data_IF_857485575102
#
_entry.id   IF_857485575102
#
_cell.length_a   1.000
_cell.length_b   1.000
_cell.length_c   1.000
_cell.angle_alpha   90.00
_cell.angle_beta   90.00
_cell.angle_gamma   90.00
#
_symmetry.space_group_name_H-M   'P 1'
#
loop_
_entity.id
_entity.type
_entity.pdbx_description
1 polymer ?
#
# COMPACT_ATOMS: atom_id res chain seq x y z
N UNK A 1 7.97 8.28 14.25
CA UNK A 1 6.16 7.05 13.46
C UNK A 1 6.69 7.80 12.15
N UNK A 2 6.13 6.49 11.27
CA UNK A 2 5.91 6.64 9.70
C UNK A 2 4.96 7.65 9.52
N UNK A 3 4.79 8.59 8.86
CA UNK A 3 3.74 9.23 8.51
C UNK A 3 2.88 8.75 7.08
N UNK A 4 1.52 8.09 7.10
CA UNK A 4 1.24 7.45 6.03
C UNK A 4 1.24 8.34 4.80
N UNK A 5 0.82 9.53 5.07
CA UNK A 5 1.22 10.66 4.19
C UNK A 5 2.75 10.57 3.16
N UNK A 6 3.55 10.71 4.12
CA UNK A 6 4.97 10.73 3.73
C UNK A 6 5.41 9.65 3.10
N UNK A 7 4.92 8.20 3.32
CA UNK A 7 5.66 7.37 2.59
C UNK A 7 4.56 6.79 1.42
N UNK A 8 3.72 7.28 1.39
CA UNK A 8 2.61 7.23 -0.31
C UNK A 8 3.25 8.26 -0.88
N UNK A 9 3.23 9.26 -0.72
CA UNK A 9 3.96 10.47 -1.66
C UNK A 9 5.39 10.07 -1.92
N UNK A 10 6.42 9.77 -0.84
CA UNK A 10 7.82 9.22 -1.19
C UNK A 10 7.69 7.65 -2.59
N UNK A 11 7.12 7.15 -2.02
CA UNK A 11 6.89 5.85 -3.17
C UNK A 11 6.96 6.17 -4.35
N UNK A 12 5.24 7.01 -4.63
CA UNK A 12 4.92 7.44 -5.93
C UNK A 12 6.03 8.69 -6.23
N UNK A 13 6.41 9.24 -5.65
CA UNK A 13 7.09 10.26 -6.08
C UNK A 13 8.28 9.22 -7.08
N UNK A 14 8.83 8.53 -6.53
CA UNK A 14 10.11 7.44 -7.17
C UNK A 14 9.41 7.02 -8.35
N UNK A 15 8.13 6.35 -8.04
CA UNK A 15 7.56 5.65 -9.22
C UNK A 15 7.60 6.73 -10.07
N UNK A 16 6.95 7.65 -10.38
CA UNK A 16 6.57 8.77 -11.12
C UNK A 16 7.74 9.68 -11.97
N UNK A 17 8.98 9.57 -10.86
CA UNK A 17 9.87 10.16 -11.89
C UNK A 17 9.70 11.92 -11.18
N UNK A 18 9.21 12.35 -10.40
CA UNK A 18 8.29 13.43 -10.24
C UNK A 18 8.45 14.06 -9.18
N UNK A 19 9.07 15.56 -8.78
CA UNK A 19 8.45 15.84 -7.37
C UNK A 19 7.27 15.91 -6.80
N UNK A 20 7.69 16.40 -5.28
CA UNK A 20 5.99 15.76 -4.46
C UNK A 20 5.14 17.33 -4.19
N UNK A 21 6.29 18.14 -5.03
CA UNK A 21 5.46 19.52 -5.06
C UNK A 21 4.60 19.55 -6.11
N UNK A 22 4.73 18.88 -7.26
CA UNK A 22 4.04 18.59 -8.53
C UNK A 22 2.72 17.67 -8.21
N UNK A 23 2.63 17.09 -6.91
CA UNK A 23 1.24 15.58 -7.20
C UNK A 23 0.17 16.72 -6.27
N UNK A 24 -1.15 16.70 -6.79
CA UNK A 24 -2.70 16.82 -5.85
C UNK A 24 -2.84 16.19 -5.72
N UNK A 25 -2.88 16.38 -4.09
CA UNK A 25 -3.44 15.20 -3.29
C UNK A 25 -4.85 14.63 -3.86
N UNK A 26 -5.55 15.18 -4.67
CA UNK A 26 -7.13 15.22 -5.41
C UNK A 26 -7.44 14.87 -6.66
N UNK A 27 -5.60 14.90 -7.20
CA UNK A 27 -5.67 14.66 -9.09
C UNK A 27 -5.49 12.74 -9.07
N UNK A 28 -6.20 12.73 -9.98
CA UNK A 28 -6.03 10.90 -10.24
C UNK A 28 -4.68 11.01 -11.18
N UNK A 29 -4.08 10.04 -10.30
CA UNK A 29 -2.74 9.53 -10.90
C UNK A 29 -2.21 8.75 -11.83
N UNK A 30 -3.58 8.22 -12.48
CA UNK A 30 -3.35 7.73 -13.91
C UNK A 30 -3.18 8.77 -15.30
N UNK A 31 -3.77 10.04 -14.58
CA UNK A 31 -3.33 11.28 -15.70
C UNK A 31 -2.01 11.91 -15.21
N UNK A 32 -1.05 11.55 -14.69
CA UNK A 32 0.35 11.63 -14.25
C UNK A 32 1.14 10.76 -14.94
N UNK A 33 0.90 9.80 -14.94
CA UNK A 33 1.36 8.15 -15.83
C UNK A 33 0.98 7.53 -14.75
N UNK A 34 0.42 6.76 -13.62
CA UNK A 34 0.35 5.53 -13.14
C UNK A 34 -0.02 4.86 -13.99
N UNK A 35 0.34 3.70 -13.73
CA UNK A 35 -0.63 2.44 -14.20
C UNK A 35 -0.56 1.43 -13.36
N UNK A 36 -1.39 0.53 -13.97
CA UNK A 36 -1.25 -1.13 -12.99
C UNK A 36 -0.84 -1.58 -12.58
N UNK A 37 0.51 -1.76 -13.40
CA UNK A 37 1.73 -2.39 -12.69
C UNK A 37 2.48 -1.73 -11.54
N UNK A 38 2.21 -0.17 -11.94
CA UNK A 38 2.84 0.86 -10.67
C UNK A 38 1.91 0.53 -9.56
N UNK A 39 0.87 0.42 -9.70
CA UNK A 39 -0.22 0.18 -8.43
C UNK A 39 0.09 -0.96 -7.61
N UNK A 40 0.70 -2.13 -8.48
CA UNK A 40 0.42 -3.47 -8.13
C UNK A 40 1.63 -3.50 -7.10
N UNK A 41 3.06 -2.71 -7.85
CA UNK A 41 4.54 -2.60 -7.38
C UNK A 41 4.28 -1.50 -6.02
N UNK A 42 3.15 -0.57 -5.64
CA UNK A 42 3.22 0.28 -5.19
C UNK A 42 2.23 -0.78 -3.88
N UNK A 43 1.38 -1.50 -4.13
CA UNK A 43 0.66 -2.35 -3.36
C UNK A 43 1.62 -3.31 -2.48
N UNK A 44 2.39 -4.17 -2.85
CA UNK A 44 3.81 -4.75 -2.47
C UNK A 44 4.93 -3.93 -1.52
N UNK A 45 5.07 -2.62 -2.06
CA UNK A 45 5.56 -1.88 -1.24
C UNK A 45 5.27 -1.34 -0.08
N UNK A 46 4.13 -0.66 -0.34
CA UNK A 46 3.11 -0.49 1.32
C UNK A 46 3.08 -1.64 2.28
N UNK A 47 2.52 -3.02 1.39
CA UNK A 47 2.36 -3.97 2.55
C UNK A 47 3.87 -4.29 3.33
N UNK A 48 4.81 -4.17 2.54
CA UNK A 48 6.30 -4.80 3.09
C UNK A 48 6.38 -3.28 3.75
N UNK A 49 6.46 -2.45 3.80
CA UNK A 49 6.76 -1.41 4.80
C UNK A 49 6.22 -1.32 5.94
N UNK A 50 4.41 -1.39 5.58
CA UNK A 50 3.73 -1.29 7.04
C UNK A 50 3.58 -2.71 7.84
N UNK A 51 3.86 -4.23 7.20
CA UNK A 51 3.97 -5.25 7.76
C UNK A 51 2.68 -6.00 7.27
N UNK A 52 1.19 -4.73 6.37
CA UNK A 52 -0.25 -5.72 6.76
C UNK A 52 -0.24 -5.50 4.80
N UNK A 53 -1.61 -6.46 4.38
CA UNK A 53 -1.53 -6.85 3.34
C UNK A 53 -2.64 -5.74 2.73
N UNK A 54 -1.60 -4.72 1.71
CA UNK A 54 -2.76 -3.71 1.48
C UNK A 54 -2.66 -3.99 -0.28
N UNK A 55 -4.50 -4.30 -0.72
CA UNK A 55 -5.00 -4.74 -1.73
C UNK A 55 -4.65 -3.94 -2.49
N UNK A 56 -4.20 -4.43 -4.39
CA UNK A 56 -3.81 -3.88 -5.72
C UNK A 56 -5.93 -3.04 -5.87
N UNK A 57 -7.19 -3.76 -5.57
CA UNK A 57 -8.41 -3.62 -6.33
C UNK A 57 -8.90 -2.96 -5.66
N UNK A 58 -8.36 -2.37 -3.95
CA UNK A 58 -9.03 -0.42 -3.71
C UNK A 58 -7.82 0.55 -4.48
N UNK A 59 -6.62 0.16 -4.07
CA UNK A 59 -5.82 1.70 -4.78
C UNK A 59 -5.87 1.43 -6.36
N UNK A 60 -6.31 0.50 -7.05
CA UNK A 60 -6.59 1.06 -9.01
C UNK A 60 -7.97 1.27 -8.34
N UNK A 61 -9.06 1.37 -7.95
CA UNK A 61 -10.27 1.94 -8.04
C UNK A 61 -10.32 2.88 -7.94
N UNK A 62 -9.26 4.08 -6.42
CA UNK A 62 -9.49 5.31 -6.32
C UNK A 62 -7.67 5.33 -5.84
N UNK A 63 -7.63 6.12 -7.53
CA UNK A 63 -5.77 6.27 -8.15
C UNK A 63 -5.85 7.91 -7.24
N UNK A 64 -5.98 7.77 -5.91
CA UNK A 64 -5.87 9.30 -5.39
C UNK A 64 -4.72 9.22 -4.06
N UNK A 65 -4.29 9.91 -3.91
CA UNK A 65 -3.27 10.18 -3.19
C UNK A 65 -4.24 10.36 -1.57
N UNK A 66 -5.18 11.33 -1.38
CA UNK A 66 -6.07 11.24 -0.43
C UNK A 66 -6.24 9.95 0.30
N UNK A 67 -6.75 9.37 -0.83
CA UNK A 67 -7.78 7.93 -0.87
C UNK A 67 -6.79 6.56 -0.24
N UNK A 68 -5.49 7.14 -0.86
CA UNK A 68 -4.62 5.61 -0.59
C UNK A 68 -3.90 6.67 0.57
N UNK A 69 -3.32 8.01 0.66
CA UNK A 69 -3.30 7.63 2.35
C UNK A 69 -4.35 7.25 3.14
N UNK A 70 -5.36 7.95 3.00
CA UNK A 70 -6.43 7.53 4.34
C UNK A 70 -6.84 5.93 4.61
N UNK A 71 -6.34 4.94 3.33
CA UNK A 71 -6.47 3.62 3.54
C UNK A 71 -5.29 2.98 4.13
N UNK A 72 -3.74 3.41 3.72
CA UNK A 72 -2.73 3.04 4.63
C UNK A 72 -2.90 3.49 6.12
N UNK A 73 -3.41 4.54 6.55
CA UNK A 73 -3.25 5.12 7.96
C UNK A 73 -4.88 4.39 8.52
N UNK A 74 -5.93 3.87 7.81
CA UNK A 74 -6.94 3.21 8.31
C UNK A 74 -6.50 1.85 8.58
N UNK A 75 -5.65 1.29 7.34
CA UNK A 75 -5.10 -0.18 7.43
C UNK A 75 -4.39 -0.44 9.10
N UNK A 76 -3.89 0.46 8.91
CA UNK A 76 -2.29 0.62 9.69
C UNK A 76 -3.39 0.98 11.26
N UNK A 77 -3.82 1.57 11.62
CA UNK A 77 -4.89 1.38 12.69
C UNK A 77 -5.70 0.59 12.90
N UNK A 78 -6.30 -0.26 12.01
CA UNK A 78 -7.18 -1.31 12.08
C UNK A 78 -6.15 -2.19 12.34
N UNK A 79 -5.07 -2.32 12.27
CA UNK A 79 -3.75 -3.56 12.41
C UNK A 79 -3.55 -3.55 13.63
N UNK A 80 -3.24 -2.35 13.85
CA UNK A 80 -2.68 -1.84 15.38
C UNK A 80 -4.14 -2.48 16.21
N UNK A 81 -5.26 -2.07 16.61
CA UNK A 81 -6.19 -2.59 16.88
C UNK A 81 -6.20 -4.49 16.82
N UNK A 82 -5.50 -4.82 16.00
CA UNK A 82 -5.83 -6.56 15.54
C UNK A 82 -4.80 -6.90 15.86
N UNK A 83 -3.43 -6.26 16.68
CA UNK A 83 -2.36 -6.91 17.08
C UNK A 83 -2.04 -7.65 18.21
N UNK A 84 -3.32 -7.66 18.73
CA UNK A 84 -4.01 -8.97 19.63
C UNK A 84 -3.92 -10.42 19.21
N UNK A 85 -3.86 -10.93 17.88
CA UNK A 85 -3.84 -11.83 16.91
C UNK A 85 -2.38 -12.59 16.45
N UNK A 86 -1.48 -13.25 17.23
CA UNK A 86 -0.53 -13.92 15.85
C UNK A 86 -1.34 -14.65 15.15
N UNK A 87 -1.42 -14.21 13.78
CA UNK A 87 -2.04 -15.08 12.97
C UNK A 87 -0.68 -15.98 12.72
N UNK A 88 -0.77 -16.95 12.74
CA UNK A 88 -0.10 -18.67 12.57
C UNK A 88 -0.48 -18.76 11.06
N UNK A 89 0.15 -18.62 10.44
CA UNK A 89 0.04 -19.11 8.38
C UNK A 89 0.13 -20.61 8.60
N UNK A 90 -1.08 -21.45 8.44
CA UNK A 90 -0.79 -22.79 8.64
C UNK A 90 -0.28 -23.25 7.45
N UNK A 91 1.24 -23.44 7.12
CA UNK A 91 2.00 -24.06 6.17
C UNK A 91 1.15 -25.38 5.87
N UNK A 92 0.09 -25.61 5.12
CA UNK A 92 -0.42 -26.88 4.50
C UNK A 92 1.23 -28.39 4.30
N UNK A 93 1.12 -29.08 5.13
CA UNK A 93 1.87 -29.74 5.33
C UNK A 93 2.38 -30.57 3.98
N UNK A 94 4.05 -30.64 3.85
CA UNK A 94 4.93 -31.48 3.36
C UNK A 94 5.28 -32.43 4.56
N UNK A 95 4.33 -33.67 4.59
CA UNK A 95 4.61 -34.81 5.13
C UNK A 95 4.22 -35.35 3.82
N UNK A 96 5.47 -36.46 3.29
CA UNK A 96 5.62 -37.18 2.43
C UNK A 96 5.98 -38.45 3.21
N UNK A 97 4.95 -39.38 3.58
CA UNK A 97 4.84 -40.70 3.76
C UNK A 97 6.01 -41.32 2.85
N UNK A 98 6.73 -42.19 2.96
CA UNK A 98 6.38 -43.48 3.80
C UNK A 98 8.11 -44.20 4.08
#
# INVERSE_FOLDING_TARGET
MVDAKQLVVSEVSQMLTLPTDSFSFDTNLYQLGLHSLLILRLSERFSAQCGIYIGYLPLASHPTLNEWIAFVDNAWRSSLITAHQPQSFPIPGCNHKE
#
